data_IF_454209668278
#
_entry.id   IF_454209668278
#
_cell.length_a   1.000
_cell.length_b   1.000
_cell.length_c   1.000
_cell.angle_alpha   90.00
_cell.angle_beta   90.00
_cell.angle_gamma   90.00
#
_symmetry.space_group_name_H-M   'P 1'
#
loop_
_entity.id
_entity.type
_entity.pdbx_description
1 polymer ?
#
# COMPACT_ATOMS: atom_id res chain seq x y z
N UNK A 1 -11.13 -8.23 -35.84
CA UNK A 1 -11.38 -8.50 -34.24
C UNK A 1 -10.75 -7.17 -33.79
N UNK A 2 -10.64 -5.84 -34.16
CA UNK A 2 -9.93 -5.52 -33.17
C UNK A 2 -10.55 -5.55 -31.53
N UNK A 3 -9.54 -6.39 -30.86
CA UNK A 3 -9.27 -6.39 -29.11
C UNK A 3 -9.10 -4.66 -28.97
N UNK A 4 -10.60 -4.02 -28.29
CA UNK A 4 -10.17 -2.79 -27.29
C UNK A 4 -9.52 -3.35 -27.01
N UNK A 5 -8.36 -2.46 -26.53
CA UNK A 5 -7.00 -2.52 -25.73
C UNK A 5 -8.02 -1.04 -24.77
N UNK A 6 -8.47 -1.76 -23.31
CA UNK A 6 -8.99 -1.18 -22.52
C UNK A 6 -7.91 -0.36 -21.92
N UNK A 7 -8.22 0.75 -21.55
CA UNK A 7 -6.87 1.56 -21.51
C UNK A 7 -6.19 1.71 -20.27
N UNK A 8 -4.71 1.68 -20.02
CA UNK A 8 -4.37 0.99 -19.29
C UNK A 8 -3.58 1.36 -17.65
N UNK A 9 -4.33 2.56 -18.27
CA UNK A 9 -3.97 4.51 -17.29
C UNK A 9 -5.53 4.90 -17.38
N UNK A 10 -5.95 5.25 -16.26
CA UNK A 10 -7.10 6.45 -16.12
C UNK A 10 -6.06 7.60 -16.49
N UNK A 11 -7.23 8.28 -17.23
CA UNK A 11 -7.02 9.70 -17.93
C UNK A 11 -6.64 10.69 -16.61
N UNK A 12 -7.48 10.41 -15.86
CA UNK A 12 -7.46 11.50 -14.34
C UNK A 12 -6.36 11.11 -13.47
N UNK A 13 -5.30 10.04 -13.17
CA UNK A 13 -4.20 9.49 -12.87
C UNK A 13 -3.60 10.83 -12.63
N UNK A 14 -2.75 11.78 -13.41
CA UNK A 14 -2.17 13.04 -13.32
C UNK A 14 -3.16 13.78 -12.41
N UNK A 15 -4.55 13.95 -11.81
CA UNK A 15 -5.03 14.81 -11.33
C UNK A 15 -5.39 14.37 -10.03
N UNK A 16 -5.10 12.70 -9.42
CA UNK A 16 -4.72 11.95 -7.88
C UNK A 16 -3.43 12.76 -7.47
N UNK A 17 -4.23 12.82 -6.16
CA UNK A 17 -3.25 13.32 -4.88
C UNK A 17 -2.30 12.00 -5.43
N UNK A 18 -1.07 12.46 -4.93
CA UNK A 18 0.32 11.14 -5.50
C UNK A 18 0.04 10.24 -4.36
N UNK A 19 -0.45 10.00 -2.74
CA UNK A 19 -0.99 9.29 -2.35
C UNK A 19 -1.88 8.56 -2.37
N UNK A 20 -3.14 9.08 -2.71
CA UNK A 20 -4.40 8.33 -3.38
C UNK A 20 -3.76 7.30 -4.21
N UNK A 21 -3.41 7.99 -5.45
CA UNK A 21 -3.11 7.17 -6.84
C UNK A 21 -2.21 6.03 -6.31
N UNK A 22 -0.75 6.32 -5.66
CA UNK A 22 -0.10 4.79 -5.11
C UNK A 22 -0.80 4.07 -4.24
N UNK A 23 -1.87 4.20 -3.53
CA UNK A 23 -2.75 3.32 -2.57
C UNK A 23 -3.60 2.56 -3.28
N UNK A 24 -3.80 2.86 -4.59
CA UNK A 24 -4.42 2.50 -5.90
C UNK A 24 -4.10 1.75 -6.60
N UNK A 25 -3.01 2.06 -6.75
CA UNK A 25 -2.09 1.38 -8.31
C UNK A 25 -1.52 -0.17 -7.49
N UNK A 26 -2.25 -1.00 -7.22
CA UNK A 26 -2.12 -2.12 -6.88
C UNK A 26 -2.28 -2.98 -7.97
N UNK A 27 -1.42 -4.46 -7.88
CA UNK A 27 -1.40 -5.08 -9.19
C UNK A 27 -2.84 -6.29 -8.81
N UNK A 28 -3.38 -6.79 -7.80
CA UNK A 28 -4.01 -7.37 -7.27
C UNK A 28 -5.58 -6.58 -7.32
N UNK A 29 -6.48 -7.14 -8.50
CA UNK A 29 -7.58 -6.20 -9.08
C UNK A 29 -8.75 -6.11 -8.10
N UNK A 30 -9.13 -7.39 -7.00
CA UNK A 30 -9.82 -7.52 -6.14
C UNK A 30 -9.30 -6.60 -5.58
N UNK A 31 -8.03 -6.01 -4.35
CA UNK A 31 -8.37 -5.33 -3.54
C UNK A 31 -8.43 -4.28 -3.48
N UNK A 32 -7.48 -3.73 -5.40
CA UNK A 32 -7.93 -2.22 -5.89
C UNK A 32 -9.48 -1.98 -6.21
N UNK A 33 -10.10 -2.96 -6.46
CA UNK A 33 -12.05 -2.31 -6.40
C UNK A 33 -12.57 -2.30 -5.30
N UNK A 34 -11.99 -2.68 -4.09
CA UNK A 34 -12.04 -2.68 -2.73
C UNK A 34 -11.54 -1.28 -2.33
N UNK A 35 -10.29 -0.48 -2.35
CA UNK A 35 -10.19 0.50 -1.95
C UNK A 35 -10.34 1.90 -3.26
N UNK A 36 -10.99 1.32 -4.12
CA UNK A 36 -11.95 2.23 -4.89
C UNK A 36 -12.85 2.72 -4.91
N UNK A 37 -13.87 1.46 -3.81
CA UNK A 37 -14.93 1.90 -3.34
C UNK A 37 -15.08 2.50 -2.16
N UNK A 38 -14.42 2.41 -1.05
CA UNK A 38 -13.85 2.82 0.02
C UNK A 38 -13.60 4.72 -0.58
N UNK A 39 -12.57 4.74 -1.49
CA UNK A 39 -12.56 6.10 -2.02
C UNK A 39 -13.57 6.91 -2.54
N UNK A 40 -14.52 5.93 -3.43
CA UNK A 40 -15.78 6.94 -3.29
C UNK A 40 -16.86 6.85 -2.24
N UNK A 41 -16.67 6.32 -1.38
CA UNK A 41 -17.47 6.33 -0.33
C UNK A 41 -16.95 7.85 0.51
N UNK A 42 -15.68 7.78 0.77
CA UNK A 42 -15.54 9.14 1.27
C UNK A 42 -15.36 10.52 0.69
N UNK A 43 -15.56 10.45 -0.82
CA UNK A 43 -15.77 11.11 -1.45
C UNK A 43 -17.40 11.91 -1.66
N UNK A 44 -18.58 10.99 -0.49
CA UNK A 44 -19.92 11.51 -0.21
C UNK A 44 -19.45 12.64 0.81
N UNK A 45 -18.61 12.67 1.78
CA UNK A 45 -18.42 13.41 2.14
C UNK A 45 -17.13 14.48 2.78
N UNK A 46 -16.13 14.35 2.01
CA UNK A 46 -14.66 14.98 2.28
C UNK A 46 -14.67 15.35 0.61
N UNK A 47 -13.69 16.68 0.22
CA UNK A 47 -13.13 16.71 -0.44
C UNK A 47 -12.31 16.09 -0.61
N UNK A 48 -11.94 15.56 -2.04
CA UNK A 48 -10.61 15.22 -2.19
C UNK A 48 -8.93 15.87 -1.97
N UNK A 49 -8.96 17.06 -1.47
CA UNK A 49 -7.84 17.73 -1.06
C UNK A 49 -7.75 17.61 0.60
N UNK A 50 -9.15 16.73 1.19
CA UNK A 50 -9.12 17.03 2.34
C UNK A 50 -8.82 15.31 2.46
N UNK A 51 -9.30 14.44 1.88
CA UNK A 51 -9.07 12.84 1.66
C UNK A 51 -7.46 12.92 1.97
N UNK A 52 -6.77 13.44 0.85
CA UNK A 52 -5.48 13.47 1.31
C UNK A 52 -4.42 13.88 1.75
N UNK A 53 -4.96 15.27 2.56
CA UNK A 53 -4.37 15.63 3.96
C UNK A 53 -4.68 14.60 5.18
N UNK A 54 -5.77 13.96 5.20
CA UNK A 54 -5.88 13.45 6.03
C UNK A 54 -5.75 11.90 6.20
N UNK A 55 -5.29 11.14 5.04
CA UNK A 55 -5.79 10.11 4.10
C UNK A 55 -4.92 9.07 5.65
N UNK A 56 -4.51 9.32 6.24
CA UNK A 56 -3.83 7.61 7.40
C UNK A 56 -4.78 7.66 8.15
N UNK A 57 -5.53 9.18 9.12
CA UNK A 57 -6.49 8.93 9.83
C UNK A 57 -7.40 8.35 8.92
N UNK A 58 -7.79 8.50 7.90
CA UNK A 58 -8.91 7.63 7.33
C UNK A 58 -9.12 6.14 6.90
N UNK A 59 -7.78 5.82 6.92
CA UNK A 59 -7.08 4.50 6.44
C UNK A 59 -7.18 3.95 7.84
N UNK A 60 -7.33 4.24 8.79
CA UNK A 60 -7.52 3.63 10.07
C UNK A 60 -8.95 2.63 10.40
N UNK A 61 -9.54 3.19 9.75
CA UNK A 61 -11.08 2.69 9.90
C UNK A 61 -11.34 1.57 8.69
N UNK A 62 -10.16 1.24 8.07
CA UNK A 62 -10.52 -0.09 7.10
C UNK A 62 -10.31 -1.23 7.36
N UNK A 63 -10.70 -2.22 6.84
CA UNK A 63 -10.73 -3.46 7.34
C UNK A 63 -9.46 -4.59 6.30
N UNK A 64 -9.15 -5.21 7.65
CA UNK A 64 -7.75 -5.98 7.23
C UNK A 64 -7.52 -6.67 5.36
N UNK A 65 -8.61 -6.78 4.90
CA UNK A 65 -8.92 -7.56 3.86
C UNK A 65 -8.53 -6.63 2.59
N UNK A 66 -8.06 -5.59 2.84
CA UNK A 66 -7.84 -4.16 1.94
C UNK A 66 -6.52 -3.72 1.93
N UNK A 67 -5.21 -5.00 2.87
CA UNK A 67 -4.31 -4.70 2.67
C UNK A 67 -3.46 -5.68 1.92
N UNK A 68 -2.59 -5.52 1.03
CA UNK A 68 -1.72 -6.10 0.35
C UNK A 68 -1.26 -7.61 0.86
N UNK A 69 -1.56 -9.04 0.45
CA UNK A 69 -0.99 -9.75 1.39
C UNK A 69 0.52 -10.08 1.37
N UNK A 70 1.39 -10.31 2.57
CA UNK A 70 2.83 -9.99 3.49
C UNK A 70 3.49 -9.87 2.53
N UNK A 71 4.12 -9.86 0.75
CA UNK A 71 4.85 -9.02 0.21
C UNK A 71 5.18 -8.47 -0.86
N UNK A 72 4.67 -7.48 0.46
CA UNK A 72 5.29 -5.37 -0.81
C UNK A 72 6.43 -5.48 -1.13
N UNK A 73 7.24 -5.83 -2.27
CA UNK A 73 8.54 -5.62 -2.24
C UNK A 73 9.71 -4.60 -1.55
N UNK A 74 9.32 -3.76 -0.51
CA UNK A 74 9.97 -2.97 0.27
C UNK A 74 9.26 -3.37 1.92
N UNK A 75 8.92 -4.99 1.91
CA UNK A 75 8.82 -5.21 3.35
C UNK A 75 9.78 -4.86 4.01
N UNK A 76 10.01 -4.77 5.18
CA UNK A 76 11.44 -5.33 5.66
C UNK A 76 11.20 -6.32 6.56
N UNK A 77 12.37 -7.19 6.16
CA UNK A 77 12.08 -8.62 6.69
C UNK A 77 12.64 -8.62 7.89
N UNK A 78 12.11 -8.22 9.14
CA UNK A 78 12.46 -8.19 10.39
C UNK A 78 13.91 -9.50 10.93
N UNK A 79 13.20 -10.66 9.98
CA UNK A 79 14.04 -12.06 10.23
C UNK A 79 15.19 -11.76 9.99
N UNK A 80 15.56 -11.50 9.06
CA UNK A 80 16.95 -10.74 8.58
C UNK A 80 18.03 -9.66 9.62
N UNK A 81 16.98 -9.02 10.15
CA UNK A 81 17.55 -8.34 11.03
C UNK A 81 17.89 -9.00 12.37
N UNK A 82 17.23 -9.93 12.53
CA UNK A 82 17.32 -11.23 13.94
C UNK A 82 18.32 -11.96 13.59
N UNK A 83 18.71 -12.60 12.33
CA UNK A 83 19.49 -13.48 11.91
C UNK A 83 21.31 -12.31 12.21
N UNK A 84 21.30 -10.90 12.10
CA UNK A 84 22.20 -10.40 12.13
C UNK A 84 22.33 -10.36 13.90
N UNK A 85 21.13 -10.58 14.36
CA UNK A 85 21.63 -10.57 15.70
C UNK A 85 22.53 -11.55 16.56
N UNK A 86 23.34 -13.10 15.60
CA UNK A 86 23.82 -13.99 16.34
C UNK A 86 24.83 -13.21 16.61
N UNK A 87 25.17 -13.18 17.76
CA UNK A 87 26.73 -13.07 18.39
C UNK A 87 27.74 -13.59 18.10
N UNK A 88 28.72 -13.13 17.18
CA UNK A 88 30.18 -13.78 17.21
C UNK A 88 30.24 -15.05 17.78
N UNK A 89 30.55 -16.06 18.21
CA UNK A 89 30.39 -16.65 19.69
C UNK A 89 31.86 -17.23 18.64
N UNK A 90 32.98 -16.66 19.08
CA UNK A 90 33.92 -16.11 19.91
C UNK A 90 35.08 -15.55 20.08
N UNK A 91 35.38 -15.83 21.44
CA UNK A 91 36.48 -15.19 22.22
C UNK A 91 35.94 -13.75 23.20
N UNK A 92 35.38 -14.76 24.57
CA UNK A 92 36.26 -13.77 25.48
C UNK A 92 36.94 -15.12 26.45
N UNK A 93 38.01 -15.37 25.81
CA UNK A 93 39.23 -16.29 26.74
C UNK A 93 38.85 -15.34 28.14
N UNK A 94 39.25 -16.62 29.40
CA UNK A 94 40.12 -15.88 30.58
C UNK A 94 39.80 -16.89 31.46
N UNK A 95 41.31 -17.86 32.04
CA UNK A 95 41.52 -18.25 33.41
C UNK A 95 40.93 -19.61 33.40
#
# INVERSE_FOLDING_TARGET
MAIYRVVTYSRYSPYLPGRIYEYINISNLSIRKKRLKWLISLLANHEMGEINDRFYELLNDQTEEMYEPDSHPYDVNWAMYDELQSPSREGSDKV
#
